data_IF_358160100290
#
_entry.id   IF_358160100290
#
_cell.length_a   1.000
_cell.length_b   1.000
_cell.length_c   1.000
_cell.angle_alpha   90.00
_cell.angle_beta   90.00
_cell.angle_gamma   90.00
#
_symmetry.space_group_name_H-M   'P 1'
#
loop_
_entity.id
_entity.type
_entity.pdbx_description
1 polymer ?
#
# COMPACT_ATOMS: atom_id res chain seq x y z
N UNK A 1 -7.81 -5.62 19.21
CA UNK A 1 -7.07 -4.55 19.31
C UNK A 1 -6.63 -4.16 17.73
N UNK A 2 -7.24 -3.90 17.06
CA UNK A 2 -7.37 -3.63 15.67
C UNK A 2 -7.05 -2.34 15.61
N UNK A 3 -7.33 -1.55 15.79
CA UNK A 3 -7.15 0.00 15.96
C UNK A 3 -5.44 0.73 15.86
N UNK A 4 -4.97 0.10 16.55
CA UNK A 4 -3.01 -0.36 16.26
C UNK A 4 -2.85 -0.74 15.38
N UNK A 5 -3.33 -1.46 14.85
CA UNK A 5 -3.14 -2.43 13.69
C UNK A 5 -2.71 -1.05 12.64
N UNK A 6 -4.33 -0.62 11.73
CA UNK A 6 -4.61 0.18 11.26
C UNK A 6 -3.86 1.57 11.60
N UNK A 7 -3.45 1.66 12.59
CA UNK A 7 -3.04 3.08 12.49
C UNK A 7 -1.30 3.12 11.75
N UNK A 8 -0.71 1.97 12.03
CA UNK A 8 0.45 1.27 12.00
C UNK A 8 0.31 1.61 9.86
N UNK A 9 -0.77 0.80 9.70
CA UNK A 9 -1.15 0.53 8.39
C UNK A 9 -0.83 1.65 7.85
N UNK A 10 -2.06 2.34 8.35
CA UNK A 10 -1.86 3.78 7.42
C UNK A 10 -0.60 4.59 7.81
N UNK A 11 0.09 4.35 8.88
CA UNK A 11 1.58 5.17 8.85
C UNK A 11 2.74 4.60 7.97
N UNK A 12 2.50 3.16 7.64
CA UNK A 12 3.51 2.60 6.79
C UNK A 12 3.09 3.85 5.11
N UNK A 13 1.89 3.89 4.83
CA UNK A 13 0.94 4.10 3.38
C UNK A 13 1.60 5.87 3.45
N UNK A 14 0.96 6.19 4.70
CA UNK A 14 1.52 7.90 4.62
C UNK A 14 3.36 8.15 4.30
N UNK A 15 4.14 7.30 4.75
CA UNK A 15 5.34 7.05 4.92
C UNK A 15 6.08 7.08 3.58
N UNK A 16 5.14 5.95 2.73
CA UNK A 16 5.86 5.62 0.91
C UNK A 16 5.03 6.64 0.42
N UNK A 17 4.01 7.05 0.75
CA UNK A 17 3.47 8.77 -0.29
C UNK A 17 4.51 9.77 -0.33
N UNK A 18 4.64 10.05 1.26
CA UNK A 18 5.57 11.07 1.41
C UNK A 18 6.97 11.07 0.36
N UNK A 19 7.37 10.13 0.86
CA UNK A 19 8.54 9.78 0.01
C UNK A 19 8.29 9.78 -1.55
N UNK A 20 7.17 8.82 -2.32
CA UNK A 20 6.99 9.05 -3.07
C UNK A 20 6.79 10.49 -4.36
N UNK A 21 5.56 10.89 -3.54
CA UNK A 21 5.55 12.48 -3.87
C UNK A 21 6.44 13.48 -3.68
N UNK A 22 7.73 13.08 -3.19
CA UNK A 22 8.81 13.81 -3.40
C UNK A 22 9.40 13.37 -4.54
N UNK A 23 9.53 12.32 -5.83
CA UNK A 23 10.88 11.49 -6.16
C UNK A 23 9.60 12.01 -7.69
N UNK A 24 8.34 12.37 -8.05
CA UNK A 24 7.67 13.03 -9.15
C UNK A 24 7.04 11.64 -9.15
N UNK A 25 6.03 11.94 -10.51
CA UNK A 25 4.84 11.29 -10.77
C UNK A 25 5.01 9.68 -10.74
N UNK A 26 6.02 9.22 -11.40
CA UNK A 26 6.28 7.47 -11.80
C UNK A 26 6.85 6.79 -10.60
N UNK A 27 7.12 7.78 -9.50
CA UNK A 27 8.08 7.31 -8.26
C UNK A 27 6.89 6.89 -7.39
N UNK A 28 5.40 7.90 -7.14
CA UNK A 28 4.28 7.56 -6.74
C UNK A 28 3.47 6.25 -7.16
N UNK A 29 3.67 6.24 -7.69
CA UNK A 29 3.21 3.99 -8.40
C UNK A 29 4.17 3.61 -7.98
N UNK A 30 5.58 3.28 -8.04
CA UNK A 30 6.63 2.52 -7.25
C UNK A 30 6.57 2.45 -5.73
N UNK A 31 6.03 3.68 -5.29
CA UNK A 31 6.06 3.73 -3.70
C UNK A 31 4.88 3.07 -3.06
N UNK A 32 3.94 3.02 -4.19
CA UNK A 32 2.32 2.94 -3.61
C UNK A 32 2.62 1.47 -3.97
N UNK A 33 2.96 0.47 -4.67
CA UNK A 33 3.18 -0.86 -4.84
C UNK A 33 4.62 -1.48 -3.99
N UNK A 34 5.67 -1.10 -3.64
CA UNK A 34 6.39 -1.07 -2.83
C UNK A 34 5.45 -0.90 -1.16
N UNK A 35 4.91 0.20 -0.86
CA UNK A 35 4.02 0.11 0.38
C UNK A 35 2.89 -1.24 0.71
N UNK A 36 2.30 -1.44 -0.48
CA UNK A 36 1.16 -3.10 -0.58
C UNK A 36 2.58 -3.77 -0.20
N UNK A 37 3.40 -3.87 -1.13
CA UNK A 37 4.49 -5.30 -0.49
C UNK A 37 4.54 -5.47 0.84
N UNK A 38 5.00 -4.04 1.35
CA UNK A 38 5.67 -4.09 3.36
C UNK A 38 4.30 -4.38 3.69
N UNK A 39 3.09 -4.25 3.93
CA UNK A 39 2.11 -4.36 4.57
C UNK A 39 1.80 -5.71 4.55
N UNK A 40 1.50 -6.46 3.38
CA UNK A 40 1.52 -7.62 3.14
C UNK A 40 2.22 -9.20 3.95
N UNK A 41 3.31 -8.42 3.67
CA UNK A 41 4.66 -8.99 3.92
C UNK A 41 5.11 -8.91 5.64
N UNK A 42 4.78 -7.84 6.03
CA UNK A 42 5.27 -6.78 7.49
C UNK A 42 3.90 -7.49 8.25
N UNK A 43 2.94 -7.25 8.10
CA UNK A 43 1.74 -7.22 8.79
C UNK A 43 0.92 -8.21 8.70
N UNK A 44 0.88 -9.32 7.58
CA UNK A 44 0.42 -10.41 6.90
C UNK A 44 -1.05 -10.26 6.34
N UNK A 45 -1.29 -8.80 6.84
CA UNK A 45 -2.77 -8.83 5.73
C UNK A 45 -2.98 -9.44 4.82
N UNK A 46 -3.90 -9.95 4.30
CA UNK A 46 -4.81 -10.76 2.81
C UNK A 46 -4.12 -9.69 2.18
N UNK A 47 -3.48 -10.17 0.53
CA UNK A 47 -3.35 -9.57 -0.40
C UNK A 47 -4.93 -9.13 -0.96
N UNK A 48 -5.19 -8.09 -1.64
CA UNK A 48 -6.47 -7.40 -1.97
C UNK A 48 -6.69 -8.48 -3.07
N UNK A 49 -7.64 -9.23 -3.39
CA UNK A 49 -8.32 -9.75 -4.31
C UNK A 49 -7.86 -9.06 -5.84
N UNK A 50 -7.30 -9.66 -6.93
CA UNK A 50 -7.16 -9.00 -7.78
C UNK A 50 -8.44 -8.57 -8.78
N UNK A 51 -8.84 -7.69 -9.35
CA UNK A 51 -9.81 -6.99 -9.71
C UNK A 51 -10.58 -7.52 -11.12
N UNK A 52 -10.63 -8.65 -11.23
CA UNK A 52 -11.36 -9.90 -12.04
C UNK A 52 -12.26 -9.23 -13.15
N UNK A 53 -13.17 -8.70 -11.75
CA UNK A 53 -14.42 -8.25 -12.44
C UNK A 53 -14.57 -7.14 -13.27
N UNK A 54 -13.64 -5.87 -13.14
CA UNK A 54 -13.05 -4.85 -13.93
C UNK A 54 -12.20 -4.84 -14.91
N UNK A 55 -11.20 -6.28 -14.63
CA UNK A 55 -10.67 -6.79 -16.26
C UNK A 55 -11.21 -7.34 -17.53
N UNK A 56 -12.33 -7.94 -17.12
CA UNK A 56 -13.02 -8.79 -17.67
C UNK A 56 -14.32 -8.34 -18.60
N UNK A 57 -14.41 -7.03 -18.50
CA UNK A 57 -15.74 -6.34 -18.84
C UNK A 57 -15.57 -5.65 -20.73
#
# INVERSE_FOLDING_TARGET
>A
MDWIKFALEIAVVLVCIAIGSRMGGIALGFWGGVGMVVIVTVFREPAADPPMDVMLI
#
